data_IF_366335371097
#
_entry.id   IF_366335371097
#
_cell.length_a   1.000
_cell.length_b   1.000
_cell.length_c   1.000
_cell.angle_alpha   90.00
_cell.angle_beta   90.00
_cell.angle_gamma   90.00
#
_symmetry.space_group_name_H-M   'P 1'
#
loop_
_entity.id
_entity.type
_entity.pdbx_description
1 polymer ?
#
# COMPACT_ATOMS: atom_id res chain seq x y z
N UNK A 1 8.88 7.53 0.06
CA UNK A 1 8.90 8.02 -0.98
C UNK A 1 9.39 9.59 -1.32
N UNK A 2 8.47 10.50 -1.00
CA UNK A 2 8.72 12.13 -1.27
C UNK A 2 10.44 12.15 -0.35
N UNK A 3 10.07 11.94 0.94
CA UNK A 3 11.05 12.31 1.69
C UNK A 3 12.15 11.46 1.29
N UNK A 4 12.20 10.02 0.88
CA UNK A 4 13.25 9.50 0.34
C UNK A 4 14.00 10.09 -1.06
N UNK A 5 13.27 10.80 -2.30
CA UNK A 5 13.55 11.54 -3.19
C UNK A 5 14.12 12.97 -2.53
N UNK A 6 13.50 13.75 -1.65
CA UNK A 6 13.96 14.86 -0.92
C UNK A 6 15.16 14.92 -0.10
N UNK A 7 15.84 13.62 -0.11
CA UNK A 7 17.13 13.60 1.11
C UNK A 7 17.94 12.84 0.02
N UNK A 8 17.85 12.51 -0.85
CA UNK A 8 18.43 11.58 -1.33
C UNK A 8 18.92 10.24 -1.02
N UNK A 9 17.82 9.79 -0.05
CA UNK A 9 18.24 8.45 0.65
C UNK A 9 17.88 7.34 0.04
N UNK A 10 17.35 7.07 -1.14
CA UNK A 10 17.65 6.12 -2.28
C UNK A 10 18.99 5.78 -2.43
N UNK A 11 20.18 6.69 -2.44
CA UNK A 11 21.44 6.17 -2.89
C UNK A 11 22.35 5.74 -1.42
N UNK A 12 21.56 5.62 -0.34
CA UNK A 12 22.79 5.18 0.59
C UNK A 12 22.50 3.74 0.96
N UNK A 13 21.44 3.16 1.20
CA UNK A 13 21.45 1.69 1.60
C UNK A 13 20.74 1.78 0.17
N UNK A 14 21.49 0.54 -0.89
CA UNK A 14 21.37 -0.14 -1.86
C UNK A 14 21.39 -1.23 -2.05
N UNK A 15 20.97 -2.26 -0.85
CA UNK A 15 20.73 -3.64 -0.70
C UNK A 15 19.36 -3.89 0.02
N UNK A 16 18.87 -4.83 -0.31
CA UNK A 16 17.22 -5.55 -0.14
C UNK A 16 17.08 -7.06 0.53
N UNK A 17 16.94 -7.57 1.37
CA UNK A 17 15.78 -7.12 2.50
C UNK A 17 16.67 -6.22 3.65
N UNK A 18 17.61 -6.85 4.04
CA UNK A 18 18.52 -5.82 4.50
C UNK A 18 18.63 -4.24 4.05
N UNK A 19 19.34 -3.87 4.88
CA UNK A 19 20.06 -1.94 4.81
C UNK A 19 21.63 -2.22 4.97
N UNK A 20 22.42 -2.54 3.75
CA UNK A 20 24.08 -2.91 3.78
C UNK A 20 23.66 -4.75 4.40
N UNK A 21 24.53 -4.61 5.85
CA UNK A 21 24.35 -5.93 6.59
C UNK A 21 23.67 -5.80 7.58
N UNK A 22 22.66 -5.33 7.75
CA UNK A 22 21.47 -4.93 9.01
C UNK A 22 20.20 -4.95 8.81
N UNK A 23 19.72 -5.42 9.52
CA UNK A 23 18.14 -5.47 9.28
C UNK A 23 17.60 -4.48 9.76
N UNK A 24 18.39 -3.13 10.51
CA UNK A 24 18.29 -2.08 10.92
C UNK A 24 19.19 -0.99 11.70
N UNK A 25 19.65 -0.34 10.73
CA UNK A 25 20.68 0.78 11.30
C UNK A 25 21.30 1.60 12.18
N UNK A 26 20.75 0.95 13.66
CA UNK A 26 19.72 1.74 14.76
C UNK A 26 21.25 2.73 15.12
N UNK A 27 22.72 2.64 14.56
CA UNK A 27 23.35 3.58 14.97
C UNK A 27 23.62 5.07 13.91
N UNK A 28 22.82 4.36 12.71
CA UNK A 28 22.83 5.39 11.47
C UNK A 28 21.68 6.29 12.06
N UNK A 29 20.49 6.09 12.67
CA UNK A 29 18.72 6.62 12.76
C UNK A 29 18.80 7.70 13.25
N UNK A 30 20.16 7.93 14.22
CA UNK A 30 19.60 9.49 15.19
C UNK A 30 21.05 10.04 14.75
N UNK A 31 20.94 11.14 14.36
CA UNK A 31 22.14 12.36 14.45
C UNK A 31 21.93 13.59 15.31
N UNK A 32 22.75 12.84 16.80
CA UNK A 32 22.44 14.19 17.53
C UNK A 32 22.68 15.81 17.53
N UNK A 33 22.99 16.00 16.30
CA UNK A 33 23.27 17.49 15.93
C UNK A 33 21.80 17.90 15.41
N UNK A 34 20.75 16.90 14.60
CA UNK A 34 19.50 17.17 13.84
C UNK A 34 18.48 17.62 15.32
N UNK A 35 18.43 18.46 15.20
CA UNK A 35 17.80 19.04 16.38
C UNK A 35 16.13 19.97 15.68
N UNK A 36 15.18 19.82 16.13
CA UNK A 36 14.97 18.91 17.81
C UNK A 36 14.47 17.27 17.43
N UNK A 37 14.87 16.80 18.17
CA UNK A 37 15.07 14.68 17.86
C UNK A 37 14.46 14.52 16.88
N UNK A 38 13.08 14.48 16.66
CA UNK A 38 11.85 14.15 15.76
C UNK A 38 11.83 14.61 14.18
N UNK A 39 13.05 15.16 14.42
CA UNK A 39 13.32 15.70 13.03
C UNK A 39 14.21 14.75 12.00
N UNK A 40 14.87 13.48 12.88
CA UNK A 40 15.57 12.00 12.51
C UNK A 40 14.38 11.15 11.38
N UNK A 41 13.23 11.63 11.92
CA UNK A 41 11.85 10.84 11.49
C UNK A 41 11.90 11.08 10.02
N UNK A 42 12.51 12.30 9.50
CA UNK A 42 12.01 13.32 7.96
C UNK A 42 13.64 13.80 7.49
N UNK A 43 14.38 13.48 8.04
CA UNK A 43 15.71 14.41 7.50
C UNK A 43 17.03 13.21 7.77
N UNK A 44 16.94 12.70 8.86
CA UNK A 44 18.07 11.89 8.50
C UNK A 44 17.43 10.28 7.34
N UNK A 45 18.95 10.69 6.76
CA UNK A 45 19.46 9.00 5.63
C UNK A 45 18.42 8.06 5.99
N UNK A 46 19.45 7.33 6.79
CA UNK A 46 18.63 5.58 7.51
C UNK A 46 17.34 5.20 7.79
N UNK A 47 17.45 6.64 8.87
CA UNK A 47 15.64 6.72 9.37
C UNK A 47 14.39 6.80 8.23
N UNK A 48 14.87 7.86 7.33
CA UNK A 48 13.84 8.14 6.38
C UNK A 48 14.00 6.76 5.24
N UNK A 49 14.97 6.11 5.09
CA UNK A 49 14.92 5.21 3.74
C UNK A 49 14.48 4.01 4.76
N UNK A 50 14.68 3.67 6.05
CA UNK A 50 13.73 2.24 6.73
C UNK A 50 12.58 2.86 7.13
N UNK A 51 11.98 3.72 7.23
CA UNK A 51 10.93 4.41 7.15
C UNK A 51 10.01 4.05 5.90
N UNK A 52 10.55 4.27 4.66
CA UNK A 52 10.09 3.79 3.67
C UNK A 52 9.71 2.31 3.00
N UNK A 53 10.92 1.27 3.50
CA UNK A 53 10.57 0.40 3.69
C UNK A 53 9.33 -0.65 4.25
N UNK A 54 9.50 0.36 5.09
CA UNK A 54 8.72 -0.84 6.62
C UNK A 54 7.05 -0.15 5.72
N UNK A 55 7.14 1.04 5.20
CA UNK A 55 5.76 1.42 4.89
C UNK A 55 5.20 1.09 3.44
N UNK A 56 6.35 0.83 2.49
CA UNK A 56 6.03 0.65 1.59
C UNK A 56 5.38 -1.30 1.86
N UNK A 57 6.68 -1.92 2.77
CA UNK A 57 6.21 -3.27 2.30
C UNK A 57 5.10 -3.84 3.61
N UNK A 58 4.67 -2.85 4.35
CA UNK A 58 3.02 -2.67 4.65
C UNK A 58 2.24 -2.53 4.25
N UNK A 59 2.20 -1.93 3.35
CA UNK A 59 0.99 -1.60 2.44
C UNK A 59 1.01 -2.57 1.44
N UNK A 60 1.63 -3.26 0.99
CA UNK A 60 1.75 -4.32 0.16
C UNK A 60 0.68 -5.72 0.70
N UNK A 61 1.69 -5.81 2.03
CA UNK A 61 0.78 -6.60 2.70
C UNK A 61 -0.43 -6.22 2.98
N UNK A 62 -0.63 -4.63 3.25
CA UNK A 62 -2.44 -4.55 3.40
C UNK A 62 -3.31 -5.04 2.60
N UNK A 63 -2.60 -4.36 0.86
CA UNK A 63 -3.26 -4.71 0.35
C UNK A 63 -3.68 -6.04 -0.23
N UNK A 64 -2.53 -7.13 -0.38
CA UNK A 64 -3.18 -7.96 -0.67
C UNK A 64 -3.38 -8.87 0.42
N UNK A 65 -3.67 -8.22 1.96
CA UNK A 65 -4.47 -9.04 2.98
C UNK A 65 -5.85 -9.38 2.59
N UNK A 66 -5.90 -7.40 2.22
CA UNK A 66 -7.50 -6.92 2.19
C UNK A 66 -8.11 -7.85 0.93
N UNK A 67 -7.41 -7.77 -0.73
CA UNK A 67 -7.69 -8.53 -1.61
C UNK A 67 -8.07 -10.02 -0.89
N UNK A 68 -7.34 -11.00 -0.60
CA UNK A 68 -7.57 -12.64 0.53
C UNK A 68 -8.71 -12.33 1.28
N UNK A 69 -8.85 -11.25 2.29
CA UNK A 69 -10.33 -11.37 2.95
C UNK A 69 -11.06 -11.24 2.29
N UNK A 70 -11.24 -10.63 1.00
CA UNK A 70 -12.60 -9.76 0.26
C UNK A 70 -12.91 -10.77 -0.63
N UNK A 71 -11.95 -11.36 -1.16
CA UNK A 71 -11.98 -12.52 -2.48
C UNK A 71 -12.13 -14.02 -1.88
N UNK A 72 -11.55 -14.12 -0.64
CA UNK A 72 -11.65 -15.37 -0.16
C UNK A 72 -12.63 -15.76 0.78
N UNK A 73 -12.58 -15.14 1.67
CA UNK A 73 -13.67 -15.36 3.34
C UNK A 73 -14.66 -14.79 2.91
N UNK A 74 -15.17 -16.38 3.70
CA UNK A 74 -16.87 -16.05 3.34
C UNK A 74 -18.02 -14.76 4.16
N UNK A 75 -17.09 -14.42 5.14
CA UNK A 75 -17.63 -13.36 5.75
C UNK A 75 -17.74 -12.20 5.17
N UNK A 76 -16.99 -11.77 3.87
CA UNK A 76 -16.45 -10.81 3.00
C UNK A 76 -17.87 -10.62 1.77
N UNK A 77 -18.27 -11.88 1.58
CA UNK A 77 -19.13 -12.17 0.34
C UNK A 77 -20.50 -11.37 0.63
N UNK A 78 -21.15 -10.93 1.51
CA UNK A 78 -21.87 -9.71 1.32
C UNK A 78 -21.39 -8.45 1.00
N UNK A 79 -20.19 -7.75 1.04
CA UNK A 79 -19.83 -6.56 0.58
C UNK A 79 -18.68 -6.80 -0.53
N UNK A 80 -18.88 -7.62 -1.50
CA UNK A 80 -18.25 -7.73 -2.41
C UNK A 80 -18.98 -7.59 -3.36
N UNK A 81 -19.04 -6.64 -4.11
CA UNK A 81 -19.95 -6.32 -5.32
C UNK A 81 -18.96 -6.35 -6.63
N UNK A 82 -19.09 -6.68 -7.78
CA UNK A 82 -17.98 -6.85 -8.51
C UNK A 82 -17.31 -5.91 -8.72
N UNK A 83 -17.85 -4.29 -9.13
CA UNK A 83 -16.99 -3.18 -8.90
C UNK A 83 -15.46 -3.24 -7.45
N UNK A 84 -16.15 -3.61 -6.12
CA UNK A 84 -15.23 -4.09 -5.46
C UNK A 84 -14.50 -4.99 -5.98
N UNK A 85 -14.62 -6.30 -6.00
CA UNK A 85 -14.14 -7.27 -6.26
C UNK A 85 -12.57 -6.86 -7.28
N UNK A 86 -13.24 -6.58 -8.66
CA UNK A 86 -12.05 -5.33 -9.69
C UNK A 86 -11.26 -4.86 -8.78
N UNK A 87 -11.81 -3.85 -8.15
CA UNK A 87 -10.90 -2.86 -7.28
C UNK A 87 -9.81 -3.75 -6.14
N UNK A 88 -10.09 -4.82 -5.72
CA UNK A 88 -9.63 -5.65 -4.95
C UNK A 88 -8.56 -6.00 -5.72
N UNK A 89 -8.87 -7.05 -7.09
CA UNK A 89 -7.60 -7.23 -7.84
C UNK A 89 -6.73 -6.28 -8.57
N UNK A 90 -6.91 -4.95 -8.60
CA UNK A 90 -6.68 -4.25 -9.44
C UNK A 90 -5.51 -3.98 -7.93
N UNK A 91 -5.89 -3.69 -7.09
CA UNK A 91 -5.20 -2.64 -5.52
C UNK A 91 -4.08 -3.80 -5.69
N UNK A 92 -3.92 -5.15 -5.50
CA UNK A 92 -3.35 -5.94 -4.78
C UNK A 92 -2.29 -6.44 -6.25
N UNK A 93 -2.49 -6.20 -7.45
CA UNK A 93 -1.55 -6.35 -8.50
C UNK A 93 -0.75 -5.32 -8.53
N UNK A 94 -1.39 -3.76 -8.44
CA UNK A 94 -0.25 -2.55 -8.68
C UNK A 94 0.62 -2.51 -7.31
N UNK A 95 0.46 -3.12 -5.98
CA UNK A 95 0.47 -2.87 -4.59
C UNK A 95 2.10 -3.62 -5.09
N UNK A 96 1.70 -4.94 -5.57
CA UNK A 96 2.62 -5.91 -5.59
C UNK A 96 4.07 -5.32 -6.71
N UNK A 97 3.35 -5.02 -7.75
CA UNK A 97 3.74 -3.86 -8.64
C UNK A 97 5.20 -2.74 -8.36
N UNK A 98 4.34 -1.91 -7.26
CA UNK A 98 5.06 -0.97 -6.74
C UNK A 98 6.04 -1.05 -5.74
N UNK A 99 5.92 -2.42 -5.40
CA UNK A 99 6.82 -2.78 -4.31
C UNK A 99 8.45 -3.16 -5.16
N UNK A 100 8.01 -4.42 -6.18
CA UNK A 100 8.68 -4.76 -7.08
C UNK A 100 9.50 -3.73 -7.54
N UNK A 101 8.74 -2.88 -8.38
CA UNK A 101 9.40 -1.22 -8.99
C UNK A 101 9.95 -0.80 -7.75
N UNK A 102 10.20 -0.88 -6.30
CA UNK A 102 10.71 0.13 -5.52
C UNK A 102 11.77 -0.57 -5.26
N UNK A 103 11.72 -2.24 -5.13
CA UNK A 103 12.85 -2.49 -4.82
C UNK A 103 13.98 -2.92 -6.07
N UNK A 104 13.58 -2.47 -7.46
CA UNK A 104 14.26 -2.78 -8.26
C UNK A 104 15.04 -1.45 -8.80
N UNK A 105 14.30 -0.16 -8.28
CA UNK A 105 14.76 1.17 -8.14
C UNK A 105 15.63 1.73 -7.52
N UNK A 106 15.78 0.88 -6.24
CA UNK A 106 16.83 0.62 -5.53
C UNK A 106 18.06 -0.18 -5.43
N UNK A 107 17.93 -1.65 -5.99
CA UNK A 107 18.95 -2.63 -6.51
C UNK A 107 19.58 -1.69 -7.55
N UNK A 108 18.96 -0.64 -8.30
CA UNK A 108 19.78 0.11 -9.50
C UNK A 108 20.38 1.14 -9.14
N UNK A 109 20.65 1.57 -7.84
CA UNK A 109 20.97 3.12 -7.67
C UNK A 109 20.08 4.53 -8.16
N UNK A 110 19.03 4.03 -8.36
CA UNK A 110 17.81 5.54 -8.41
C UNK A 110 17.86 5.35 -9.84
N UNK A 111 18.26 5.14 -10.59
CA UNK A 111 17.95 5.45 -12.46
C UNK A 111 16.15 6.67 -12.45
N UNK A 112 16.53 7.89 -12.73
CA UNK A 112 15.81 8.30 -12.75
C UNK A 112 14.22 8.10 -13.37
N UNK A 113 14.73 6.96 -14.76
CA UNK A 113 13.09 6.80 -15.56
C UNK A 113 12.60 5.62 -14.44
N UNK A 114 13.46 4.67 -13.42
CA UNK A 114 12.78 3.71 -12.74
C UNK A 114 12.12 4.13 -11.40
N UNK A 115 12.96 5.29 -10.95
CA UNK A 115 12.23 5.97 -9.47
C UNK A 115 10.88 7.06 -10.05
N UNK A 116 10.79 7.37 -11.30
CA UNK A 116 9.29 8.23 -12.09
C UNK A 116 8.38 7.37 -12.33
N UNK A 117 8.58 5.95 -12.47
CA UNK A 117 7.98 5.16 -12.68
C UNK A 117 7.20 4.51 -11.63
N UNK A 118 8.25 4.64 -10.27
CA UNK A 118 7.67 4.35 -9.13
C UNK A 118 6.99 5.22 -8.46
N UNK A 119 6.96 6.55 -9.08
CA UNK A 119 6.78 7.88 -8.27
C UNK A 119 4.73 7.55 -8.74
N UNK A 120 5.13 7.50 -10.22
CA UNK A 120 3.60 7.11 -11.07
C UNK A 120 3.20 5.92 -10.32
N UNK A 121 3.89 4.80 -10.21
CA UNK A 121 3.13 3.39 -9.60
C UNK A 121 2.05 3.48 -8.18
N UNK A 122 2.73 5.25 -7.40
CA UNK A 122 2.15 5.03 -5.82
C UNK A 122 1.30 5.83 -6.25
N UNK A 123 0.70 7.08 -7.52
CA UNK A 123 -0.41 7.43 -7.63
C UNK A 123 -1.37 6.19 -7.99
N UNK A 124 -0.87 5.64 -8.78
CA UNK A 124 -2.14 3.92 -9.15
C UNK A 124 -2.02 3.60 -8.12
N UNK A 125 -1.56 3.12 -7.03
CA UNK A 125 -1.91 2.33 -5.56
C UNK A 125 -2.95 3.03 -4.88
N UNK A 126 -2.80 4.63 -4.42
CA UNK A 126 -3.46 5.36 -3.88
C UNK A 126 -4.90 5.33 -4.84
N UNK A 127 -4.91 5.42 -6.23
CA UNK A 127 -6.34 5.66 -6.63
C UNK A 127 -6.99 4.50 -6.88
N UNK A 128 -6.62 3.30 -7.15
CA UNK A 128 -7.17 2.24 -6.71
C UNK A 128 -7.58 1.65 -5.05
N UNK A 129 -7.04 2.15 -4.50
CA UNK A 129 -7.10 2.12 -2.51
C UNK A 129 -8.61 3.45 -2.72
N UNK A 130 -8.41 4.43 -3.39
CA UNK A 130 -9.70 5.23 -3.17
C UNK A 130 -10.56 4.63 -3.84
N UNK A 131 -10.64 4.42 -5.09
CA UNK A 131 -11.53 3.65 -6.09
C UNK A 131 -12.59 2.22 -4.87
N UNK A 132 -11.48 1.49 -4.34
CA UNK A 132 -12.11 0.15 -3.55
C UNK A 132 -12.87 0.82 -2.35
N UNK A 133 -12.57 2.21 -1.67
CA UNK A 133 -12.85 2.68 -0.47
C UNK A 133 -14.19 3.10 -0.59
N UNK A 134 -14.08 3.66 -2.27
CA UNK A 134 -15.69 4.45 -2.57
C UNK A 134 -16.72 3.30 -2.79
N UNK A 135 -16.50 2.26 -3.76
CA UNK A 135 -16.90 0.81 -3.92
C UNK A 135 -17.81 0.30 -2.98
N UNK A 136 -17.53 0.15 -1.83
CA UNK A 136 -17.56 -0.46 -1.10
C UNK A 136 -18.60 0.32 0.01
N UNK A 137 -18.73 1.86 -0.05
CA UNK A 137 -20.22 2.35 0.40
C UNK A 137 -21.12 2.19 -0.37
N UNK A 138 -21.12 1.66 -1.75
CA UNK A 138 -22.28 1.44 -2.45
C UNK A 138 -22.61 -0.09 -2.23
N UNK A 139 -21.74 -1.20 -1.32
CA UNK A 139 -22.29 -2.52 -1.31
C UNK A 139 -22.91 -2.68 0.14
N UNK A 140 -23.43 -1.87 1.00
CA UNK A 140 -23.73 -1.98 1.95
C UNK A 140 -25.32 -1.63 1.56
N UNK A 141 -26.20 0.00 1.04
CA UNK A 141 -27.43 -0.40 0.25
C UNK A 141 -28.10 -1.92 -0.68
N UNK A 142 -26.70 -2.24 -1.48
CA UNK A 142 -27.31 -2.78 -2.57
C UNK A 142 -27.24 -4.12 -1.85
N UNK A 143 -26.81 -4.48 -0.92
CA UNK A 143 -26.96 -5.82 -0.02
C UNK A 143 -28.39 -6.00 0.65
N UNK A 144 -28.87 -4.96 1.35
CA UNK A 144 -30.38 -4.54 1.99
C UNK A 144 -31.07 -4.53 1.09
N UNK A 145 -31.27 -4.06 0.18
CA UNK A 145 -32.53 -4.19 -1.33
C UNK A 145 -32.07 -5.31 -1.77
N UNK A 146 -31.28 -6.04 -1.37
CA UNK A 146 -31.41 -7.38 -1.98
C UNK A 146 -31.91 -8.35 -1.27
N UNK A 147 -32.05 -8.32 0.28
CA UNK A 147 -32.32 -8.51 0.96
C UNK A 147 -34.04 -8.60 1.35
N UNK A 148 -34.36 -7.08 1.05
CA UNK A 148 -35.57 -6.79 1.10
C UNK A 148 -37.06 -7.51 0.30
N UNK A 149 -36.12 -7.30 -1.15
CA UNK A 149 -36.80 -8.19 -1.99
C UNK A 149 -37.12 -9.12 -2.16
N UNK A 150 -36.06 -10.04 -1.40
CA UNK A 150 -36.13 -11.66 -1.20
C UNK A 150 -37.37 -11.78 -0.27
N UNK A 151 -37.41 -11.03 0.93
CA UNK A 151 -38.29 -11.11 2.05
C UNK A 151 -39.61 -10.73 1.43
N UNK A 152 -39.19 -9.81 0.66
CA UNK A 152 -40.99 -9.46 0.06
C UNK A 152 -41.59 -10.37 -0.95
N UNK A 153 -40.45 -10.97 -1.69
CA UNK A 153 -40.85 -12.23 -3.29
C UNK A 153 -41.47 -13.76 -2.02
N UNK A 154 -40.86 -13.64 -0.85
CA UNK A 154 -41.14 -14.79 0.07
C UNK A 154 -42.96 -14.62 0.59
N UNK A 155 -42.78 -13.24 1.36
CA UNK A 155 -44.13 -13.51 2.26
C UNK A 155 -45.47 -12.77 1.04
N UNK A 156 -44.94 -12.91 -0.62
CA UNK A 156 -46.49 -13.32 -1.68
C UNK A 156 -46.67 -14.71 -2.14
N UNK A 157 -45.74 -15.93 -1.82
CA UNK A 157 -45.91 -17.28 -2.12
C UNK A 157 -46.86 -17.90 -0.81
N UNK A 158 -47.06 -17.03 -0.06
CA UNK A 158 -47.93 -18.03 1.15
C UNK A 158 -49.63 -16.97 0.76
#
# INVERSE_FOLDING_TARGET
GAFVAGNDAGNAYNSFPLMDDQWIPVDDMIDPDVKPVYRNAFENTAMVQWNHRVLGTTTAISAVGLAGFGLIHPAARGAVTPQVRRGLQVLSGVAIGQVTLGIATLLNYVPITLAAAHQLGSLAVLTSGIYVVHSLRYATPAIKKSLDVAVRTAARKE
#
